data_IF_020970790096
#
_entry.id   IF_020970790096
#
_cell.length_a   1.000
_cell.length_b   1.000
_cell.length_c   1.000
_cell.angle_alpha   90.00
_cell.angle_beta   90.00
_cell.angle_gamma   90.00
#
_symmetry.space_group_name_H-M   'P 1'
#
loop_
_entity.id
_entity.type
_entity.pdbx_description
1 polymer ?
#
# COMPACT_ATOMS: atom_id res chain seq x y z
N UNK A 1 -3.84 1.26 -15.73
CA UNK A 1 -4.16 0.69 -14.44
C UNK A 1 -5.58 1.69 -13.34
N UNK A 2 -6.52 1.13 -13.09
CA UNK A 2 -7.27 1.32 -12.34
C UNK A 2 -8.13 0.15 -11.41
N UNK A 3 -8.48 0.85 -10.37
CA UNK A 3 -9.08 0.02 -9.28
C UNK A 3 -10.57 0.42 -9.75
N UNK A 4 -10.80 -1.00 -10.03
CA UNK A 4 -12.76 -1.40 -9.90
C UNK A 4 -13.34 -1.48 -8.81
N UNK A 5 -12.73 -1.97 -8.15
CA UNK A 5 -13.44 -2.55 -6.61
C UNK A 5 -11.87 -2.54 -5.98
N UNK A 6 -12.66 -1.59 -4.31
CA UNK A 6 -11.93 -1.27 -3.64
C UNK A 6 -12.75 -2.16 -2.45
N UNK A 7 -12.10 -3.05 -1.52
CA UNK A 7 -12.71 -3.51 -0.05
C UNK A 7 -11.68 -3.54 0.87
N UNK A 8 -12.08 -2.61 2.22
CA UNK A 8 -11.30 -2.58 3.36
C UNK A 8 -12.20 -3.34 4.71
N UNK A 9 -11.61 -4.07 5.76
CA UNK A 9 -12.46 -4.24 6.72
C UNK A 9 -11.05 -3.85 7.95
N UNK A 10 -11.43 -3.11 9.12
CA UNK A 10 -10.35 -2.52 10.25
C UNK A 10 -9.00 -2.30 10.00
N UNK A 11 -9.12 -1.11 8.93
CA UNK A 11 -7.98 -0.52 8.21
C UNK A 11 -7.91 0.39 9.41
N UNK A 12 -7.35 0.94 10.57
CA UNK A 12 -7.47 2.50 11.05
C UNK A 12 -8.50 2.63 11.51
N UNK A 13 -9.09 3.69 11.27
CA UNK A 13 -10.51 4.03 11.48
C UNK A 13 -11.36 4.00 10.43
N UNK A 14 -10.90 3.31 9.89
CA UNK A 14 -12.00 2.66 8.30
C UNK A 14 -12.94 1.83 9.05
N UNK A 15 -14.51 1.78 8.62
CA UNK A 15 -15.04 0.49 9.17
C UNK A 15 -15.15 -0.47 7.82
N UNK A 16 -15.92 -1.15 8.15
CA UNK A 16 -16.26 -2.09 6.74
C UNK A 16 -17.12 -1.48 5.90
N UNK A 17 -16.22 -1.52 4.10
CA UNK A 17 -16.69 -1.07 3.50
C UNK A 17 -16.18 -1.05 1.79
N UNK A 18 -17.22 -1.26 1.00
CA UNK A 18 -17.24 -1.56 -0.30
C UNK A 18 -17.05 -0.68 -1.17
N UNK A 19 -16.36 -0.06 -1.75
CA UNK A 19 -16.35 1.74 -3.11
C UNK A 19 -15.75 0.25 -4.36
N UNK A 20 -16.06 1.18 -5.43
CA UNK A 20 -16.79 1.09 -6.91
C UNK A 20 -15.93 2.54 -7.83
N UNK A 21 -14.43 2.94 -7.16
CA UNK A 21 -13.64 3.81 -7.93
C UNK A 21 -14.04 4.37 -9.40
N UNK A 22 -14.22 5.70 -10.05
CA UNK A 22 -14.63 6.22 -10.96
C UNK A 22 -12.79 5.56 -11.78
N UNK A 23 -12.69 5.07 -12.94
CA UNK A 23 -11.63 4.81 -13.73
C UNK A 23 -10.77 6.01 -13.90
N UNK A 24 -11.01 6.94 -13.40
CA UNK A 24 -10.53 8.46 -13.89
C UNK A 24 -10.35 8.99 -12.28
N UNK A 25 -10.87 10.63 -11.98
CA UNK A 25 -10.68 11.05 -11.40
C UNK A 25 -11.68 10.91 -9.87
N UNK A 26 -11.33 10.66 -8.90
CA UNK A 26 -12.04 10.50 -7.25
C UNK A 26 -11.64 11.51 -6.73
N UNK A 27 -12.83 11.93 -5.95
CA UNK A 27 -12.64 13.21 -4.58
C UNK A 27 -12.85 12.60 -3.71
N UNK A 28 -11.96 12.59 -2.57
CA UNK A 28 -12.60 11.78 -1.20
C UNK A 28 -12.73 13.36 -0.35
N UNK A 29 -13.94 13.60 -0.04
CA UNK A 29 -14.30 14.65 0.80
C UNK A 29 -14.84 14.26 2.24
N UNK A 30 -14.55 14.93 3.00
CA UNK A 30 -15.43 14.85 4.32
C UNK A 30 -14.28 15.82 5.59
N UNK A 31 -14.74 15.55 6.79
CA UNK A 31 -14.26 16.79 8.36
C UNK A 31 -13.00 15.46 8.28
N UNK A 32 -11.88 16.56 8.91
CA UNK A 32 -10.64 16.22 9.40
C UNK A 32 -10.73 15.00 10.26
N UNK A 33 -10.09 13.93 10.33
CA UNK A 33 -10.60 12.92 11.05
C UNK A 33 -11.00 11.94 10.50
N UNK A 34 -12.12 11.98 9.67
CA UNK A 34 -12.89 10.82 9.06
C UNK A 34 -12.48 9.88 7.75
N UNK A 35 -11.24 9.85 8.23
CA UNK A 35 -10.64 8.60 7.43
C UNK A 35 -10.03 8.88 5.96
N UNK A 36 -9.86 10.06 5.59
CA UNK A 36 -9.70 10.10 4.19
C UNK A 36 -8.16 10.06 3.75
N UNK A 37 -7.31 10.25 4.38
CA UNK A 37 -6.08 9.66 4.65
C UNK A 37 -5.65 8.21 4.88
N UNK A 38 -6.44 7.28 5.49
CA UNK A 38 -6.70 6.08 5.93
C UNK A 38 -7.16 5.42 4.67
N UNK A 39 -7.99 5.89 4.11
CA UNK A 39 -8.64 5.10 2.91
C UNK A 39 -7.34 5.44 1.59
N UNK A 40 -6.35 6.35 1.69
CA UNK A 40 -5.49 6.84 0.95
C UNK A 40 -3.64 5.64 0.95
N UNK A 41 -3.94 5.35 2.12
CA UNK A 41 -3.22 4.19 3.05
C UNK A 41 -3.86 3.14 2.80
N UNK A 42 -4.40 2.45 2.60
CA UNK A 42 -5.33 1.32 2.35
C UNK A 42 -5.13 1.34 0.42
N UNK A 43 -4.91 2.00 -0.15
CA UNK A 43 -4.53 1.86 -1.21
C UNK A 43 -3.06 1.79 -1.94
N UNK A 44 -2.41 2.77 -0.81
CA UNK A 44 -0.96 2.35 -0.56
C UNK A 44 -0.73 0.91 -0.14
N UNK A 45 -1.18 0.45 1.03
CA UNK A 45 -1.01 -1.08 1.22
C UNK A 45 -1.06 -1.98 0.01
N UNK A 46 -2.24 -1.80 -0.43
CA UNK A 46 -3.11 -3.06 -1.32
C UNK A 46 -1.84 -3.30 -2.45
N UNK A 47 -0.88 -2.21 -2.95
CA UNK A 47 -0.24 -1.90 -4.31
C UNK A 47 1.33 -2.04 -3.58
N UNK A 48 1.56 -2.23 -2.36
CA UNK A 48 3.27 -2.03 -2.21
C UNK A 48 3.41 -2.64 -0.42
N UNK A 49 2.33 -3.27 0.12
CA UNK A 49 2.49 -3.70 1.21
C UNK A 49 2.97 -2.53 2.70
N UNK A 50 3.35 -1.29 2.36
CA UNK A 50 4.09 -0.33 2.63
C UNK A 50 2.94 0.62 3.14
N UNK A 51 3.22 1.34 4.75
CA UNK A 51 1.93 2.38 4.81
C UNK A 51 3.20 3.19 4.31
N UNK A 52 2.85 4.62 3.89
CA UNK A 52 3.32 5.62 4.11
C UNK A 52 3.74 6.79 5.26
N UNK A 53 2.68 6.29 6.12
CA UNK A 53 2.79 7.21 7.10
C UNK A 53 3.86 6.38 8.39
N UNK A 54 3.65 4.93 8.21
CA UNK A 54 3.96 4.63 9.39
C UNK A 54 5.21 3.18 8.84
N UNK A 55 6.48 2.97 9.75
CA UNK A 55 6.52 1.75 9.72
C UNK A 55 6.42 0.55 10.45
N UNK A 56 5.67 1.05 11.89
CA UNK A 56 4.83 0.29 12.71
C UNK A 56 3.31 -0.51 11.83
N UNK A 57 3.58 -1.16 11.54
CA UNK A 57 2.20 -2.05 10.68
C UNK A 57 1.34 -2.37 12.20
N UNK A 58 1.40 -2.71 12.96
CA UNK A 58 0.44 -3.08 14.35
C UNK A 58 -0.30 -1.70 14.66
N UNK A 59 -0.33 -0.27 14.17
CA UNK A 59 -0.56 0.82 14.55
C UNK A 59 -1.69 1.34 13.14
N UNK A 60 -1.76 0.05 11.85
CA UNK A 60 -2.40 0.60 10.75
C UNK A 60 -3.95 -0.37 11.26
N UNK A 61 -3.64 -1.74 12.27
CA UNK A 61 -4.97 -2.38 12.44
C UNK A 61 -5.68 -1.48 13.52
N UNK A 62 -7.26 -1.61 13.35
CA UNK A 62 -8.05 -0.56 13.93
C UNK A 62 -7.97 -0.57 15.53
N UNK A 63 -7.92 -0.51 16.51
CA UNK A 63 -7.64 -0.90 17.90
C UNK A 63 -8.24 -1.62 18.74
N UNK A 64 -9.48 -2.01 18.33
CA UNK A 64 -11.06 -2.84 18.60
C UNK A 64 -10.97 -4.29 17.94
N UNK A 65 -9.60 -4.59 17.16
CA UNK A 65 -9.56 -5.76 16.24
C UNK A 65 -8.16 -6.26 16.67
N UNK A 66 -7.81 -7.13 15.95
CA UNK A 66 -6.68 -7.97 16.15
C UNK A 66 -6.27 -7.88 14.72
N UNK A 67 -7.09 -7.67 13.41
CA UNK A 67 -6.30 -8.08 11.81
C UNK A 67 -7.12 -6.84 11.26
N UNK A 68 -6.59 -7.25 9.84
CA UNK A 68 -6.88 -5.84 8.96
C UNK A 68 -7.02 -6.90 7.57
N UNK A 69 -8.10 -6.63 6.59
CA UNK A 69 -7.75 -6.88 5.42
C UNK A 69 -8.37 -6.13 4.08
N UNK A 70 -7.31 -6.29 3.26
CA UNK A 70 -7.82 -5.27 2.15
C UNK A 70 -7.80 -6.01 0.94
N UNK A 71 -9.26 -5.66 -0.06
CA UNK A 71 -9.18 -6.12 -1.16
C UNK A 71 -9.16 -5.24 -2.14
N UNK A 72 -8.50 -5.86 -3.33
CA UNK A 72 -9.35 -4.96 -4.84
C UNK A 72 -8.61 -5.79 -5.85
N UNK A 73 -10.23 -5.48 -6.91
CA UNK A 73 -10.12 -5.45 -8.39
C UNK A 73 -9.43 -4.35 -9.24
N UNK A 74 -8.01 -4.94 -9.66
CA UNK A 74 -7.29 -3.98 -10.23
C UNK A 74 -7.08 -4.64 -11.84
N UNK A 75 -7.69 -3.31 -12.41
CA UNK A 75 -7.75 -3.69 -14.20
C UNK A 75 -6.31 -2.84 -14.99
N UNK A 76 -5.63 -3.64 -15.65
CA UNK A 76 -4.58 -2.76 -16.76
C UNK A 76 -4.53 -3.78 -17.95
N UNK A 77 -5.07 -2.72 -18.82
CA UNK A 77 -5.13 -3.48 -20.08
C UNK A 77 -6.61 -4.15 -20.44
N UNK A 78 -6.08 -5.06 -20.68
CA UNK A 78 -7.23 -6.16 -20.90
C UNK A 78 -7.05 -7.14 -19.39
N UNK A 79 -5.68 -7.29 -18.90
CA UNK A 79 -5.94 -7.79 -17.49
C UNK A 79 -6.76 -7.41 -16.09
N UNK A 80 -7.08 -8.81 -15.75
CA UNK A 80 -7.85 -8.30 -14.23
C UNK A 80 -7.01 -8.87 -13.34
N UNK A 81 -6.95 -8.46 -12.21
CA UNK A 81 -5.91 -8.75 -10.90
C UNK A 81 -7.18 -8.95 -9.49
N UNK A 82 -7.18 -9.71 -8.72
CA UNK A 82 -7.59 -9.92 -7.58
C UNK A 82 -6.80 -9.93 -6.60
N UNK A 83 -6.30 -8.86 -5.98
CA UNK A 83 -5.28 -8.80 -4.84
C UNK A 83 -6.28 -8.94 -3.77
N UNK A 84 -5.50 -9.31 -2.68
CA UNK A 84 -5.55 -9.41 -1.25
C UNK A 84 -4.46 -9.51 -0.07
N UNK A 85 -4.83 -8.35 0.70
CA UNK A 85 -3.77 -7.93 1.29
C UNK A 85 -4.46 -8.31 2.95
N UNK A 86 -3.93 -9.29 3.81
CA UNK A 86 -4.16 -9.12 5.23
C UNK A 86 -3.55 -9.52 6.02
N UNK A 87 -3.69 -8.89 7.33
CA UNK A 87 -2.34 -8.99 8.50
C UNK A 87 -3.30 -8.72 9.71
N UNK A 88 -2.37 -10.03 10.42
CA UNK A 88 -3.06 -10.06 12.18
C UNK A 88 -2.09 -10.08 12.79
N UNK A 89 -2.38 -8.94 13.75
CA UNK A 89 -0.96 -8.41 14.87
C UNK A 89 -0.45 -9.51 15.97
N UNK A 90 -1.28 -10.72 15.78
CA UNK A 90 -0.13 -12.08 16.53
C UNK A 90 0.49 -12.77 15.77
N UNK A 91 0.45 -12.74 14.15
CA UNK A 91 1.45 -13.35 13.27
C UNK A 91 2.43 -12.29 13.39
N UNK A 92 2.25 -11.29 13.22
CA UNK A 92 3.06 -9.98 12.56
C UNK A 92 3.25 -10.28 11.16
N UNK A 93 2.64 -11.22 10.38
CA UNK A 93 3.05 -11.33 8.77
C UNK A 93 1.98 -10.98 7.94
N UNK A 94 2.31 -10.24 6.73
CA UNK A 94 1.01 -9.50 5.76
C UNK A 94 1.06 -11.38 4.80
N UNK A 95 -0.17 -11.61 4.83
CA UNK A 95 -0.80 -12.56 4.11
C UNK A 95 -1.12 -11.36 2.55
N UNK A 96 -0.26 -12.12 1.46
CA UNK A 96 -1.08 -11.22 0.52
C UNK A 96 -1.28 -12.59 -0.65
N UNK A 97 -2.22 -12.33 -1.42
CA UNK A 97 -3.17 -13.21 -2.74
C UNK A 97 -3.16 -12.30 -3.64
N UNK A 98 -2.49 -13.09 -4.82
CA UNK A 98 -2.84 -11.97 -6.52
C UNK A 98 -3.48 -13.62 -6.69
N UNK A 99 -4.68 -13.56 -7.68
CA UNK A 99 -5.52 -13.99 -8.23
C UNK A 99 -5.33 -15.54 -7.49
N UNK A 100 -5.91 -15.62 -6.50
CA UNK A 100 -5.61 -16.76 -5.21
C UNK A 100 -4.45 -17.23 -5.12
N UNK A 101 -2.89 -16.89 -5.40
CA UNK A 101 -1.88 -17.40 -5.84
C UNK A 101 -1.77 -16.81 -4.08
N UNK A 102 -0.68 -17.37 -3.25
CA UNK A 102 -0.09 -16.66 -2.09
C UNK A 102 1.56 -16.47 -2.44
N UNK A 103 1.14 -15.27 -2.14
CA UNK A 103 2.90 -14.12 -2.61
C UNK A 103 3.84 -14.22 -1.33
N UNK A 104 4.83 -14.89 -1.01
CA UNK A 104 5.84 -14.56 0.28
C UNK A 104 6.54 -13.35 -0.01
N UNK A 105 6.73 -12.47 -1.42
CA UNK A 105 7.42 -11.08 -1.45
C UNK A 105 6.80 -9.94 -1.23
N UNK A 106 6.61 -8.99 -0.53
CA UNK A 106 5.85 -7.76 -0.77
C UNK A 106 6.03 -6.87 -1.60
N UNK A 107 7.49 -7.33 -1.97
CA UNK A 107 8.33 -6.51 -3.44
C UNK A 107 7.47 -6.89 -4.53
N UNK A 108 7.08 -7.84 -4.82
CA UNK A 108 6.41 -8.28 -6.14
C UNK A 108 5.10 -7.45 -6.28
N UNK A 109 4.39 -7.13 -5.00
CA UNK A 109 2.70 -6.22 -5.32
C UNK A 109 3.28 -4.75 -5.96
N UNK A 110 4.52 -4.25 -5.99
CA UNK A 110 5.20 -2.74 -6.15
C UNK A 110 5.26 -3.57 -7.82
N UNK A 111 6.01 -4.45 -8.09
CA UNK A 111 5.98 -4.49 -9.94
C UNK A 111 4.83 -4.75 -10.80
N UNK A 112 3.27 -5.72 -10.10
CA UNK A 112 2.61 -5.42 -10.68
C UNK A 112 1.98 -4.18 -10.94
N UNK A 113 1.61 -3.49 -9.29
CA UNK A 113 0.78 -2.27 -9.27
C UNK A 113 1.80 -1.18 -8.56
N UNK A 114 2.34 -0.19 -9.67
CA UNK A 114 3.35 0.30 -9.09
C UNK A 114 2.12 1.75 -9.16
N UNK A 115 2.30 2.48 -7.52
CA UNK A 115 1.96 3.83 -6.97
C UNK A 115 2.67 4.78 -6.58
N UNK A 116 2.26 5.74 -6.88
CA UNK A 116 2.46 6.64 -6.56
C UNK A 116 1.65 7.46 -5.26
N UNK A 117 2.33 7.80 -4.07
CA UNK A 117 1.53 8.69 -3.44
C UNK A 117 2.08 9.80 -2.50
N UNK A 118 1.39 11.24 -2.86
CA UNK A 118 2.29 11.94 -2.50
C UNK A 118 1.37 12.70 -1.20
N UNK A 119 2.02 12.99 -0.58
CA UNK A 119 1.92 13.10 0.82
C UNK A 119 2.49 14.52 1.68
N UNK A 120 2.33 15.24 2.60
CA UNK A 120 2.45 16.38 3.22
C UNK A 120 4.15 15.94 3.53
N UNK A 121 4.05 14.37 4.50
CA UNK A 121 5.41 14.41 4.70
C UNK A 121 6.74 13.82 3.69
N UNK A 122 6.34 14.24 2.48
CA UNK A 122 7.66 13.82 1.32
C UNK A 122 8.40 15.51 1.46
N UNK A 123 7.68 16.30 2.17
CA UNK A 123 8.67 17.83 1.89
C UNK A 123 10.30 17.43 2.80
N UNK A 124 9.61 16.45 3.37
CA UNK A 124 11.40 15.68 3.86
C UNK A 124 12.05 14.85 3.09
N UNK A 125 11.63 15.21 1.77
CA UNK A 125 12.77 14.63 0.63
C UNK A 125 13.46 15.74 0.58
N UNK A 126 13.22 17.01 0.81
CA UNK A 126 13.75 18.59 0.34
C UNK A 126 14.92 19.01 1.48
N UNK A 127 14.00 19.38 2.63
CA UNK A 127 14.74 19.86 3.85
C UNK A 127 14.84 18.52 5.17
N UNK A 128 14.64 17.48 4.28
CA UNK A 128 15.39 16.54 5.73
C UNK A 128 16.64 15.65 5.45
N UNK A 129 16.89 14.46 5.96
CA UNK A 129 18.75 14.17 5.99
C UNK A 129 18.61 13.06 4.38
N UNK A 130 19.70 13.21 4.25
CA UNK A 130 20.18 12.31 2.75
C UNK A 130 20.00 10.98 3.29
N UNK A 131 20.04 10.57 4.35
CA UNK A 131 18.85 9.05 4.51
C UNK A 131 17.74 8.82 3.84
N UNK A 132 17.02 9.58 4.02
CA UNK A 132 15.86 10.02 3.49
C UNK A 132 15.46 10.18 2.05
N UNK A 133 16.64 10.45 1.27
CA UNK A 133 16.85 10.56 0.08
C UNK A 133 17.08 9.68 -0.43
N UNK A 134 18.42 8.61 -0.32
CA UNK A 134 18.71 7.78 -0.30
C UNK A 134 17.49 6.47 -0.31
N UNK A 135 17.03 6.49 1.10
CA UNK A 135 15.93 5.44 1.06
C UNK A 135 14.59 5.65 -0.01
N UNK A 136 14.55 6.79 -0.34
CA UNK A 136 13.22 6.96 -1.26
C UNK A 136 13.64 6.78 -2.55
N UNK A 137 15.13 7.01 -3.16
CA UNK A 137 15.57 6.56 -4.69
C UNK A 137 15.95 5.41 -4.89
N UNK A 138 16.09 4.36 -3.59
CA UNK A 138 16.54 2.96 -3.33
C UNK A 138 15.38 2.31 -3.38
N UNK A 139 14.45 3.11 -3.12
CA UNK A 139 12.61 2.24 -3.14
C UNK A 139 12.51 2.58 -4.61
N UNK A 140 12.42 3.71 -5.43
CA UNK A 140 11.91 3.84 -6.30
C UNK A 140 12.76 3.37 -7.75
N UNK A 141 13.89 3.04 -7.41
CA UNK A 141 14.77 2.28 -8.38
C UNK A 141 14.00 0.85 -8.83
N UNK A 142 13.35 0.00 -8.18
CA UNK A 142 12.80 -1.55 -8.32
C UNK A 142 12.30 -1.35 -9.19
N UNK A 143 10.86 0.02 -10.29
CA UNK A 143 10.51 -0.49 -11.27
C UNK A 143 12.03 -0.04 -12.86
N UNK A 144 12.29 0.75 -12.86
CA UNK A 144 13.91 0.81 -13.37
C UNK A 144 15.39 -0.20 -13.41
N UNK A 145 15.09 -0.82 -12.45
CA UNK A 145 16.47 -1.64 -12.37
C UNK A 145 15.82 -2.64 -11.31
N UNK A 146 15.41 -3.88 -11.88
CA UNK A 146 15.00 -4.96 -10.95
C UNK A 146 16.25 -5.64 -10.36
N UNK A 147 16.65 -6.09 -10.77
CA UNK A 147 18.33 -6.09 -10.33
C UNK A 147 18.72 -5.39 -8.63
N UNK A 148 18.30 -4.20 -8.55
CA UNK A 148 19.05 -3.44 -7.88
C UNK A 148 18.74 -3.59 -6.31
N UNK A 149 17.51 -3.97 -6.22
CA UNK A 149 17.12 -4.27 -4.66
C UNK A 149 18.06 -5.61 -4.12
N UNK A 150 18.47 -6.58 -4.81
CA UNK A 150 19.77 -7.84 -4.87
C UNK A 150 20.54 -7.30 -4.80
N UNK A 151 21.60 -6.05 -5.68
CA UNK A 151 22.51 -5.20 -5.22
C UNK A 151 22.45 -4.91 -4.18
N UNK A 152 21.19 -4.29 -3.78
CA UNK A 152 21.39 -3.51 -2.14
C UNK A 152 21.31 -4.32 -1.15
N UNK A 153 20.94 -5.35 -1.09
CA UNK A 153 21.06 -6.77 -0.12
C UNK A 153 22.45 -7.04 0.29
N UNK A 154 23.26 -7.25 -0.97
CA UNK A 154 24.52 -7.66 -0.61
C UNK A 154 25.52 -6.58 -0.31
N UNK A 155 25.26 -5.46 -0.42
CA UNK A 155 26.11 -4.18 0.29
C UNK A 155 25.56 -3.77 1.47
N UNK A 156 24.41 -4.00 2.12
CA UNK A 156 24.38 -4.17 3.75
C UNK A 156 24.27 -4.64 4.28
#
# INVERSE_FOLDING_TARGET
MVIEKLQFSHVRNLEETTLYPSPSLNFIVGSNGSGKSSLIEAISLITSARSFRTKKSSKIVNSSHSSFTIFAKIVSGLSHFNVGLHRDNKSNIYTIRINQESIQKSSILASYFPLITISPEQCDLIDGSPERRRSFIDWSLFHVKHDYNTILAKYR
#
